data_IF_732285861948
#
_entry.id   IF_732285861948
#
_cell.length_a   1.000
_cell.length_b   1.000
_cell.length_c   1.000
_cell.angle_alpha   90.00
_cell.angle_beta   90.00
_cell.angle_gamma   90.00
#
_symmetry.space_group_name_H-M   'P 1'
#
loop_
_entity.id
_entity.type
_entity.pdbx_description
1 polymer ?
#
# COMPACT_ATOMS: atom_id res chain seq x y z
N UNK A 1 -41.23 -2.91 -65.76
CA UNK A 1 -41.20 -4.11 -65.36
C UNK A 1 -39.89 -4.95 -64.63
N UNK A 2 -40.26 -5.18 -63.10
CA UNK A 2 -39.22 -5.96 -62.62
C UNK A 2 -38.72 -5.60 -61.36
N UNK A 3 -40.06 -6.19 -60.04
CA UNK A 3 -40.07 -6.19 -58.70
C UNK A 3 -39.06 -7.06 -58.30
N UNK A 4 -38.33 -6.95 -57.07
CA UNK A 4 -37.81 -7.86 -56.43
C UNK A 4 -38.34 -6.98 -55.01
N UNK A 5 -39.33 -8.40 -54.31
CA UNK A 5 -39.96 -7.78 -52.86
C UNK A 5 -38.73 -8.97 -51.75
N UNK A 6 -37.77 -8.31 -51.06
CA UNK A 6 -37.00 -8.78 -49.64
C UNK A 6 -37.90 -8.89 -48.64
N UNK A 7 -37.97 -10.09 -48.47
CA UNK A 7 -38.59 -10.42 -47.03
C UNK A 7 -37.65 -10.29 -45.97
N UNK A 8 -37.88 -9.45 -45.17
CA UNK A 8 -37.53 -9.11 -43.43
C UNK A 8 -37.63 -10.94 -42.76
N UNK A 9 -36.76 -10.84 -42.35
CA UNK A 9 -36.94 -11.88 -40.67
C UNK A 9 -36.72 -11.46 -39.78
N UNK A 10 -37.84 -10.87 -39.19
CA UNK A 10 -37.63 -10.91 -37.75
C UNK A 10 -37.10 -11.43 -36.90
N UNK A 11 -36.14 -11.29 -36.69
CA UNK A 11 -35.38 -11.70 -35.24
C UNK A 11 -35.89 -11.21 -34.11
N UNK A 12 -37.09 -12.58 -33.19
CA UNK A 12 -37.00 -12.37 -31.78
C UNK A 12 -35.59 -11.89 -31.23
N UNK A 13 -35.88 -10.61 -30.41
CA UNK A 13 -34.93 -10.67 -28.92
C UNK A 13 -35.48 -11.04 -27.87
N UNK A 14 -34.74 -12.62 -27.29
CA UNK A 14 -34.82 -12.55 -26.08
C UNK A 14 -34.29 -11.99 -25.08
N UNK A 15 -34.99 -10.88 -24.38
CA UNK A 15 -34.02 -9.92 -23.33
C UNK A 15 -33.84 -11.51 -22.14
N UNK A 16 -32.65 -11.70 -21.59
CA UNK A 16 -32.05 -11.90 -20.68
C UNK A 16 -32.24 -11.26 -19.69
N UNK A 17 -32.47 -11.69 -18.34
CA UNK A 17 -32.69 -11.02 -17.19
C UNK A 17 -31.34 -10.73 -16.98
N UNK A 18 -31.20 -9.03 -16.45
CA UNK A 18 -29.71 -8.73 -16.23
C UNK A 18 -29.21 -9.51 -14.72
N UNK A 19 -28.20 -10.53 -14.69
CA UNK A 19 -27.63 -11.19 -13.97
C UNK A 19 -27.26 -10.00 -12.67
N UNK A 20 -27.58 -10.44 -11.70
CA UNK A 20 -26.79 -9.90 -10.32
C UNK A 20 -25.75 -10.29 -10.31
N UNK A 21 -25.01 -9.54 -10.99
CA UNK A 21 -23.50 -9.69 -10.71
C UNK A 21 -22.58 -9.82 -9.22
N UNK A 22 -22.84 -10.72 -8.66
CA UNK A 22 -22.31 -11.20 -6.96
C UNK A 22 -21.16 -10.10 -6.74
N UNK A 23 -21.32 -8.63 -6.16
CA UNK A 23 -20.52 -8.09 -5.50
C UNK A 23 -19.57 -9.04 -5.10
N UNK A 24 -18.56 -9.62 -5.15
CA UNK A 24 -17.72 -9.60 -4.58
C UNK A 24 -16.39 -8.80 -4.52
N UNK A 25 -16.99 -8.66 -2.60
CA UNK A 25 -15.90 -7.85 -2.18
C UNK A 25 -14.39 -8.29 -2.31
N UNK A 26 -13.78 -7.57 -2.54
CA UNK A 26 -12.71 -7.76 -3.14
C UNK A 26 -11.59 -7.81 -1.91
N UNK A 27 -11.37 -9.37 -1.94
CA UNK A 27 -10.52 -9.45 -0.61
C UNK A 27 -9.57 -9.53 -0.58
N UNK A 28 -8.91 -7.84 -0.53
CA UNK A 28 -7.48 -7.19 0.14
C UNK A 28 -7.48 -7.75 1.58
N UNK A 29 -6.03 -7.34 1.87
CA UNK A 29 -5.73 -7.15 3.16
C UNK A 29 -5.95 -5.97 3.76
N UNK A 30 -6.69 -6.10 4.91
CA UNK A 30 -7.10 -4.87 5.85
C UNK A 30 -6.27 -3.94 5.78
N UNK A 31 -6.29 -2.70 5.63
CA UNK A 31 -5.54 -1.57 5.53
C UNK A 31 -5.20 -0.97 7.02
N UNK A 32 -3.85 -0.43 7.22
CA UNK A 32 -3.42 -0.07 8.67
C UNK A 32 -4.20 1.15 9.49
N UNK A 33 -4.75 0.69 10.81
CA UNK A 33 -5.35 1.65 11.17
C UNK A 33 -4.69 3.09 11.10
N UNK A 34 -3.31 2.56 12.09
CA UNK A 34 -2.01 4.21 11.90
C UNK A 34 -1.07 3.53 10.95
N UNK A 35 -0.66 5.05 10.11
CA UNK A 35 0.39 5.21 9.39
C UNK A 35 1.62 4.96 10.03
N UNK A 36 2.72 3.77 9.87
CA UNK A 36 3.87 3.56 10.17
C UNK A 36 4.59 4.70 10.37
N UNK A 37 4.97 6.20 9.65
CA UNK A 37 5.71 6.78 9.05
C UNK A 37 5.17 7.73 9.99
N UNK A 38 3.49 8.17 10.39
CA UNK A 38 3.26 8.76 11.33
C UNK A 38 3.33 8.48 12.36
N UNK A 39 3.22 7.54 12.90
CA UNK A 39 4.07 6.74 14.39
C UNK A 39 5.01 6.65 14.98
N UNK A 40 6.06 6.79 13.50
CA UNK A 40 7.84 6.95 14.43
C UNK A 40 8.09 8.32 13.80
N UNK A 41 6.99 9.12 13.31
CA UNK A 41 7.72 10.94 13.52
C UNK A 41 7.26 11.50 14.66
N UNK A 42 6.07 10.86 15.56
CA UNK A 42 5.01 11.02 17.04
C UNK A 42 6.26 10.51 17.91
N UNK A 43 6.48 8.99 18.16
CA UNK A 43 6.42 8.42 18.96
C UNK A 43 8.63 8.09 19.19
N UNK A 44 9.14 8.04 17.85
CA UNK A 44 10.55 7.69 17.65
C UNK A 44 11.63 8.60 17.50
N UNK A 45 10.73 9.54 16.68
CA UNK A 45 11.95 10.51 15.97
C UNK A 45 12.84 11.52 16.58
N UNK A 46 12.49 11.75 17.80
CA UNK A 46 12.61 11.99 19.37
C UNK A 46 14.25 11.76 19.00
N UNK A 47 14.26 10.45 18.98
CA UNK A 47 15.77 9.79 19.51
C UNK A 47 16.21 9.67 18.29
N UNK A 48 15.56 9.44 17.09
CA UNK A 48 16.01 8.32 15.90
C UNK A 48 16.08 9.67 14.59
N UNK A 49 15.34 10.89 15.07
CA UNK A 49 15.76 11.97 13.90
C UNK A 49 14.08 11.33 13.06
N UNK A 50 13.91 12.92 12.47
CA UNK A 50 12.99 12.53 11.28
C UNK A 50 13.16 11.46 9.82
N UNK A 51 12.65 10.71 9.50
CA UNK A 51 12.33 9.28 9.10
C UNK A 51 13.68 8.49 9.38
N UNK A 52 14.41 8.64 10.54
CA UNK A 52 15.69 7.64 10.98
C UNK A 52 16.84 8.72 10.28
N UNK A 53 16.82 9.70 10.13
CA UNK A 53 17.66 10.88 10.30
C UNK A 53 19.45 10.54 10.94
N UNK A 54 19.07 9.99 12.52
CA UNK A 54 19.94 10.03 13.33
C UNK A 54 20.47 8.06 13.71
N UNK A 55 19.79 7.29 12.41
CA UNK A 55 20.32 6.34 12.04
C UNK A 55 21.71 6.15 11.92
N UNK A 56 22.46 5.77 13.02
CA UNK A 56 23.92 5.42 12.76
C UNK A 56 24.15 4.52 11.87
N UNK A 57 25.43 3.88 11.40
CA UNK A 57 25.86 2.72 10.90
C UNK A 57 25.78 1.76 11.40
N UNK A 58 25.71 1.67 12.56
CA UNK A 58 25.60 0.41 13.37
C UNK A 58 24.20 -0.20 14.22
N UNK A 59 22.84 1.03 13.96
CA UNK A 59 21.69 0.40 14.24
C UNK A 59 20.95 0.04 13.69
N UNK A 60 20.20 -1.35 14.17
CA UNK A 60 20.07 -2.13 13.66
C UNK A 60 20.69 -3.25 12.96
N UNK A 61 22.05 -2.95 11.95
CA UNK A 61 22.96 -3.78 11.45
C UNK A 61 23.17 -5.11 12.31
N UNK A 62 23.11 -6.18 11.62
CA UNK A 62 22.93 -7.57 11.69
C UNK A 62 21.71 -8.47 12.20
N UNK A 63 20.76 -7.33 12.82
CA UNK A 63 19.40 -8.00 13.54
C UNK A 63 18.90 -8.74 12.53
N UNK A 64 18.16 -9.91 12.67
CA UNK A 64 16.99 -10.59 12.43
C UNK A 64 16.03 -9.91 12.28
N UNK A 65 15.05 -10.58 11.16
CA UNK A 65 13.34 -9.69 11.81
C UNK A 65 13.01 -9.87 12.66
N UNK A 66 12.97 -11.13 13.55
CA UNK A 66 12.54 -11.22 15.01
C UNK A 66 13.60 -10.82 15.87
N UNK A 67 14.29 -9.99 15.91
CA UNK A 67 15.42 -8.98 16.87
C UNK A 67 15.32 -7.87 16.33
N UNK A 68 14.58 -7.92 15.01
CA UNK A 68 14.38 -5.93 15.21
C UNK A 68 13.16 -5.99 15.75
N UNK A 69 12.29 -6.89 15.48
CA UNK A 69 10.68 -6.67 15.78
C UNK A 69 10.65 -6.91 17.39
N UNK A 70 11.16 -7.68 18.51
CA UNK A 70 11.62 -7.63 19.71
C UNK A 70 11.86 -6.19 19.76
N UNK A 71 13.31 -5.79 19.33
CA UNK A 71 13.60 -4.28 19.56
C UNK A 71 12.66 -2.80 19.48
N UNK A 72 12.06 -2.74 18.55
CA UNK A 72 11.05 -2.18 17.99
C UNK A 72 9.57 -1.83 19.22
N UNK A 73 9.41 -3.49 19.65
CA UNK A 73 8.63 -3.70 20.25
C UNK A 73 8.58 -3.14 21.82
N UNK A 74 10.15 -3.11 22.36
CA UNK A 74 10.62 -2.71 23.75
C UNK A 74 10.71 -1.16 23.64
N UNK A 75 11.45 -0.62 22.35
CA UNK A 75 11.33 0.88 22.00
C UNK A 75 10.19 1.78 22.08
N UNK A 76 8.65 1.23 21.23
CA UNK A 76 7.45 1.28 21.67
C UNK A 76 6.91 1.49 23.00
N UNK A 77 6.90 0.42 23.35
CA UNK A 77 6.68 0.30 24.94
C UNK A 77 6.75 1.46 26.28
N UNK A 78 8.60 0.92 25.88
CA UNK A 78 9.54 2.21 26.50
C UNK A 78 9.54 3.46 26.66
N UNK A 79 10.27 3.56 25.24
CA UNK A 79 10.77 4.96 25.13
C UNK A 79 9.88 5.88 24.51
N UNK A 80 8.95 4.97 23.32
CA UNK A 80 8.33 5.83 22.71
C UNK A 80 6.86 6.01 23.31
N UNK A 81 5.97 5.18 24.38
CA UNK A 81 4.82 5.01 24.79
C UNK A 81 3.82 4.92 24.59
N UNK A 82 3.77 3.97 23.32
CA UNK A 82 3.35 4.00 22.22
C UNK A 82 3.34 2.43 22.15
N UNK A 83 1.27 2.30 22.17
CA UNK A 83 0.81 0.81 22.07
C UNK A 83 0.60 0.49 21.00
N UNK A 84 1.49 -0.85 20.36
CA UNK A 84 1.12 -0.84 18.78
C UNK A 84 0.34 -2.34 18.65
N UNK A 85 -0.59 -2.41 17.89
CA UNK A 85 -1.15 -3.92 17.85
C UNK A 85 -0.24 -4.74 16.72
N UNK A 86 -0.42 -5.83 16.41
CA UNK A 86 0.86 -6.94 16.55
C UNK A 86 0.73 -6.62 14.76
N UNK A 87 -0.32 -6.15 13.91
CA UNK A 87 -0.15 -5.42 12.62
C UNK A 87 0.79 -4.56 12.05
N UNK A 88 0.57 -3.42 13.46
CA UNK A 88 0.79 -1.92 13.83
C UNK A 88 2.54 -2.33 13.73
N UNK A 89 2.63 -3.02 15.06
CA UNK A 89 4.76 -3.65 14.81
C UNK A 89 5.21 -4.55 14.22
N UNK A 90 4.45 -4.43 13.06
CA UNK A 90 5.03 -5.73 11.78
C UNK A 90 5.14 -4.57 11.18
N UNK A 91 4.24 -3.36 10.69
CA UNK A 91 4.27 -2.68 9.54
C UNK A 91 5.21 -1.67 10.49
N UNK A 92 5.84 -1.21 11.95
CA UNK A 92 6.86 -0.60 11.82
C UNK A 92 8.09 -0.96 12.05
N UNK A 93 8.04 -2.33 12.48
CA UNK A 93 9.15 -2.81 12.13
C UNK A 93 9.88 -3.34 10.40
N UNK A 94 9.15 -3.24 9.91
CA UNK A 94 9.16 -3.42 8.39
C UNK A 94 9.65 -1.87 7.96
N UNK A 95 9.08 -0.33 7.67
CA UNK A 95 9.53 0.68 7.84
C UNK A 95 11.18 0.82 8.73
N UNK A 96 10.98 0.52 10.15
CA UNK A 96 12.49 0.35 10.27
C UNK A 96 13.76 -0.13 9.63
N UNK A 97 13.36 -1.56 9.17
CA UNK A 97 14.12 -1.96 8.15
C UNK A 97 14.49 -1.29 6.74
N UNK A 98 13.45 -0.64 6.62
CA UNK A 98 13.56 -0.16 4.94
C UNK A 98 14.50 1.36 5.52
N UNK A 99 14.52 1.49 6.37
CA UNK A 99 15.24 2.71 6.99
C UNK A 99 16.94 2.39 6.94
N UNK A 100 16.93 1.06 7.76
CA UNK A 100 18.37 0.73 7.59
C UNK A 100 19.13 0.31 6.37
N UNK A 101 17.98 -0.83 5.28
CA UNK A 101 18.70 -0.85 4.38
C UNK A 101 18.72 0.11 3.46
N UNK A 102 18.24 1.60 3.51
CA UNK A 102 18.33 2.56 2.85
C UNK A 102 17.40 2.38 0.98
N UNK A 103 15.90 1.75 1.63
CA UNK A 103 15.26 1.19 0.62
C UNK A 103 13.59 1.78 0.65
N UNK A 104 13.14 2.76 -0.13
CA UNK A 104 12.07 2.78 -0.19
C UNK A 104 10.53 1.92 0.83
N UNK A 105 10.29 2.51 1.41
CA UNK A 105 8.94 1.80 2.06
C UNK A 105 7.36 3.09 1.63
N UNK A 106 6.80 1.82 1.76
CA UNK A 106 5.29 2.63 0.80
C UNK A 106 4.14 1.61 1.86
N UNK A 107 3.11 1.83 2.76
CA UNK A 107 2.50 1.26 3.30
C UNK A 107 0.48 1.94 3.20
N UNK A 108 -0.50 1.34 3.36
CA UNK A 108 -1.87 1.40 2.80
C UNK A 108 -2.48 1.90 4.22
N UNK A 109 -3.20 2.97 4.64
CA UNK A 109 -3.69 3.23 5.54
C UNK A 109 -4.96 3.32 5.22
N UNK A 110 -5.83 3.53 3.91
CA UNK A 110 -7.43 3.89 4.04
C UNK A 110 -7.34 3.02 2.28
N UNK A 111 -8.78 2.31 2.03
CA UNK A 111 -9.24 1.36 0.93
C UNK A 111 -10.28 1.67 0.86
N UNK A 112 -11.08 2.05 -0.15
CA UNK A 112 -12.13 1.98 -0.79
C UNK A 112 -12.44 1.39 -2.13
N UNK A 113 -13.62 1.52 -2.98
CA UNK A 113 -13.85 1.44 -4.18
C UNK A 113 -12.96 2.12 -5.11
N UNK A 114 -13.11 3.18 -4.62
CA UNK A 114 -12.50 4.54 -5.85
C UNK A 114 -11.06 4.80 -5.35
N UNK A 115 -10.89 4.70 -4.12
CA UNK A 115 -9.59 5.72 -3.34
C UNK A 115 -9.00 4.60 -2.75
N UNK A 116 -7.37 4.63 -3.00
CA UNK A 116 -6.20 4.41 -2.01
C UNK A 116 -5.31 5.38 -1.29
N UNK A 117 -5.36 5.33 0.12
CA UNK A 117 -4.92 6.56 0.87
C UNK A 117 -2.82 5.73 1.61
N UNK A 118 -2.67 6.13 2.24
CA UNK A 118 -1.31 5.44 2.56
C UNK A 118 0.28 6.27 2.91
N UNK A 119 1.01 6.27 3.10
CA UNK A 119 2.59 6.56 3.40
C UNK A 119 3.47 6.06 2.95
N UNK A 120 4.43 6.72 2.46
CA UNK A 120 5.93 6.30 1.92
C UNK A 120 6.89 7.38 2.37
N UNK A 121 7.91 6.67 1.93
CA UNK A 121 9.41 7.34 2.44
C UNK A 121 9.28 8.07 2.37
N UNK A 122 9.99 9.60 2.54
CA UNK A 122 9.59 11.19 2.32
C UNK A 122 10.81 11.33 1.23
N UNK A 123 10.50 11.66 0.13
CA UNK A 123 11.08 12.26 -0.85
C UNK A 123 11.15 11.11 -2.29
N UNK A 124 10.37 9.77 -1.54
CA UNK A 124 10.09 9.11 -2.97
C UNK A 124 9.32 9.38 -3.53
N UNK A 125 9.26 8.73 -4.90
CA UNK A 125 7.75 8.82 -6.33
C UNK A 125 7.41 7.49 -5.61
N UNK A 126 5.89 7.97 -5.75
CA UNK A 126 5.06 6.89 -5.95
C UNK A 126 3.95 6.89 -7.04
N UNK A 127 3.81 5.67 -7.76
CA UNK A 127 3.19 5.46 -8.50
C UNK A 127 2.01 3.95 -8.36
N UNK A 128 1.24 4.68 -8.81
CA UNK A 128 -0.74 3.13 -8.40
C UNK A 128 -0.72 2.73 -9.85
N UNK A 129 -0.79 1.69 -10.29
CA UNK A 129 -1.48 0.94 -11.49
C UNK A 129 -2.62 0.15 -11.46
N UNK A 130 -4.16 0.06 -11.92
CA UNK A 130 -5.16 -0.89 -11.83
C UNK A 130 -4.99 -1.44 -12.86
N UNK A 131 -4.68 -2.83 -13.21
CA UNK A 131 -4.29 -3.51 -14.50
C UNK A 131 -3.58 -2.95 -15.48
N UNK A 132 -2.59 -2.48 -14.91
CA UNK A 132 -1.38 -1.99 -15.48
C UNK A 132 -1.45 -0.47 -15.82
N UNK A 133 -3.28 0.11 -16.07
CA UNK A 133 -2.97 1.37 -16.27
C UNK A 133 -2.91 2.42 -14.99
N UNK A 134 -1.34 3.28 -14.91
CA UNK A 134 -1.45 4.44 -14.50
C UNK A 134 -2.76 5.34 -13.84
N UNK A 135 -2.70 5.07 -12.67
CA UNK A 135 -3.46 6.45 -12.12
C UNK A 135 -2.92 7.46 -11.22
N UNK A 136 -3.15 8.64 -11.15
CA UNK A 136 -3.13 9.64 -10.51
C UNK A 136 -2.94 9.63 -9.07
N UNK A 137 -1.74 9.90 -8.89
CA UNK A 137 -1.20 10.40 -7.43
C UNK A 137 -0.97 11.75 -7.18
N UNK A 138 -1.71 11.64 -5.84
CA UNK A 138 -1.58 13.16 -5.15
C UNK A 138 -0.93 12.95 -3.63
N UNK A 139 0.30 13.85 -3.67
CA UNK A 139 1.61 13.04 -2.57
C UNK A 139 1.75 14.61 -1.75
N UNK A 140 1.23 14.75 -0.65
CA UNK A 140 1.78 15.63 0.77
C UNK A 140 2.58 15.27 1.67
N UNK A 141 4.53 15.69 1.50
CA UNK A 141 5.13 14.86 2.40
C UNK A 141 5.21 13.55 2.52
N UNK A 142 5.03 12.55 3.62
CA UNK A 142 5.26 11.19 3.34
C UNK A 142 3.55 10.64 3.13
N UNK A 143 2.39 11.51 3.06
CA UNK A 143 1.09 10.69 3.19
C UNK A 143 0.97 10.61 0.74
N UNK A 144 0.04 9.61 0.92
CA UNK A 144 0.24 10.10 -0.53
C UNK A 144 -1.21 9.36 -0.75
N UNK A 145 -2.23 9.64 -1.57
CA UNK A 145 -3.36 8.95 -2.14
C UNK A 145 -4.10 8.74 -4.07
N UNK A 146 -4.84 8.06 -4.55
CA UNK A 146 -4.99 7.32 -5.54
C UNK A 146 -5.99 7.47 -5.76
N UNK A 147 -6.33 8.22 -6.78
CA UNK A 147 -7.93 7.62 -7.52
C UNK A 147 -7.59 6.50 -8.07
N UNK A 148 -9.00 5.20 -8.02
CA UNK A 148 -8.90 4.17 -8.91
C UNK A 148 -10.00 3.96 -9.65
N UNK A 149 -9.39 4.08 -10.78
CA UNK A 149 -10.29 3.84 -12.24
C UNK A 149 -10.21 2.62 -12.71
N UNK A 150 -11.10 1.49 -12.65
CA UNK A 150 -11.80 0.20 -13.33
C UNK A 150 -11.65 -0.74 -12.41
N UNK A 151 -11.47 -2.22 -13.18
CA UNK A 151 -11.03 -2.97 -12.03
C UNK A 151 -10.43 -3.60 -12.51
N UNK A 152 -9.77 -4.39 -11.23
CA UNK A 152 -8.29 -5.46 -11.73
C UNK A 152 -7.17 -5.34 -10.72
N UNK A 153 -6.31 -5.89 -10.81
CA UNK A 153 -4.86 -5.98 -9.89
C UNK A 153 -4.17 -4.58 -9.95
N UNK A 154 -4.13 -4.02 -8.57
CA UNK A 154 -3.57 -3.23 -7.89
C UNK A 154 -1.72 -3.28 -7.61
N UNK A 155 -1.20 -2.40 -8.36
CA UNK A 155 0.27 -2.16 -8.10
C UNK A 155 0.62 -0.96 -7.45
N UNK A 156 1.55 -1.13 -6.41
CA UNK A 156 1.83 0.30 -5.73
C UNK A 156 3.99 0.20 -6.02
N UNK A 157 4.50 1.09 -6.45
CA UNK A 157 5.32 1.10 -6.83
C UNK A 157 6.03 2.71 -6.36
N UNK A 158 7.16 2.22 -5.03
CA UNK A 158 8.01 3.36 -4.32
C UNK A 158 9.28 3.21 -4.90
N UNK A 159 9.56 4.58 -5.05
CA UNK A 159 11.51 4.73 -5.79
C UNK A 159 11.96 5.44 -5.18
N UNK A 160 13.04 5.11 -4.73
CA UNK A 160 14.31 6.68 -4.01
C UNK A 160 15.39 6.37 -4.60
N UNK A 161 16.05 7.30 -5.14
CA UNK A 161 17.52 6.96 -5.20
C UNK A 161 18.02 5.88 -5.85
N UNK A 162 17.45 5.77 -7.19
CA UNK A 162 17.33 4.10 -7.61
C UNK A 162 16.76 2.96 -7.15
N UNK A 163 16.88 2.83 -5.97
CA UNK A 163 16.01 2.07 -5.51
C UNK A 163 14.35 1.52 -5.64
N UNK A 164 14.07 0.78 -5.61
CA UNK A 164 12.37 0.46 -5.67
C UNK A 164 11.92 -0.12 -4.79
N UNK A 165 10.72 -0.25 -4.46
CA UNK A 165 10.26 -1.40 -3.20
C UNK A 165 8.61 -1.00 -4.02
N UNK A 166 7.69 -2.56 -4.14
CA UNK A 166 6.51 -2.96 -4.67
C UNK A 166 5.63 -2.98 -3.61
N UNK A 167 4.17 -2.84 -4.14
CA UNK A 167 3.73 -3.63 -2.81
C UNK A 167 2.28 -3.55 -3.54
N UNK A 168 1.49 -4.80 -3.76
CA UNK A 168 0.49 -5.31 -3.93
C UNK A 168 -0.71 -5.46 -2.93
N UNK A 169 -1.36 -4.38 -2.56
CA UNK A 169 -2.11 -3.83 -1.41
C UNK A 169 -3.47 -5.26 -1.54
N UNK A 170 -3.76 -6.06 -2.54
CA UNK A 170 -4.57 -7.39 -2.52
C UNK A 170 -3.46 -8.23 -1.30
N UNK A 171 -2.27 -8.44 -1.05
CA UNK A 171 -1.56 -9.25 -0.22
C UNK A 171 -0.75 -8.96 1.02
N UNK A 172 -0.70 -7.42 0.69
CA UNK A 172 0.20 -6.76 2.19
C UNK A 172 -0.75 -5.29 2.45
N UNK A 173 -0.80 -4.86 3.28
CA UNK A 173 -0.59 -3.86 3.61
C UNK A 173 0.64 -2.64 4.08
N UNK A 174 1.14 -2.86 3.80
CA UNK A 174 2.83 -2.51 3.70
C UNK A 174 3.91 -3.27 2.82
N UNK A 175 4.99 -2.52 2.29
CA UNK A 175 5.90 -3.26 2.03
C UNK A 175 7.14 -4.02 2.69
N UNK A 176 7.96 -4.74 2.77
CA UNK A 176 9.02 -5.16 3.56
C UNK A 176 8.65 -6.51 4.56
N UNK A 177 7.10 -6.96 3.87
CA UNK A 177 6.37 -7.90 5.27
C UNK A 177 7.40 -8.89 5.16
N UNK A 178 7.72 -9.82 7.15
CA UNK A 178 8.73 -10.61 7.02
C UNK A 178 8.38 -11.98 6.28
N UNK A 179 7.26 -11.86 5.16
CA UNK A 179 7.11 -13.32 5.00
C UNK A 179 6.76 -13.11 3.39
N UNK A 180 7.66 -12.69 2.88
CA UNK A 180 7.87 -12.74 1.18
C UNK A 180 9.51 -13.46 1.18
#
# INVERSE_FOLDING_TARGET
MWARSSAWLALALVALPPSLAGGGQGGGVKPLARGPITVYEQACARCHGPNGSFYGPDLGKGKTDAQLYKAVQDMADNQGQVELTTVELEAQTAYHRAIIKHEPFVAVTARTKTELRGEATKGATVSVTVAGKPQLVKRTGFTWSSTLEGAGTVLILARLKGAETRLDPQKAAHSHSCNQ
#
